data_IF_187997838071
#
_entry.id   IF_187997838071
#
_cell.length_a   1.000
_cell.length_b   1.000
_cell.length_c   1.000
_cell.angle_alpha   90.00
_cell.angle_beta   90.00
_cell.angle_gamma   90.00
#
_symmetry.space_group_name_H-M   'P 1'
#
loop_
_entity.id
_entity.type
_entity.pdbx_description
1 polymer ?
#
# COMPACT_ATOMS: atom_id res chain seq x y z
N UNK A 1 -14.12 -15.25 42.94
CA UNK A 1 -15.44 -15.19 41.78
C UNK A 1 -14.55 -14.52 40.64
N UNK A 2 -13.84 -15.39 39.75
CA UNK A 2 -13.51 -15.32 38.79
C UNK A 2 -14.11 -14.30 37.44
N UNK A 3 -14.09 -13.29 37.42
CA UNK A 3 -14.40 -12.34 36.31
C UNK A 3 -14.41 -12.37 34.61
N UNK A 4 -15.33 -12.95 34.16
CA UNK A 4 -15.05 -13.79 32.56
C UNK A 4 -14.70 -12.16 32.29
N UNK A 5 -13.60 -12.18 31.62
CA UNK A 5 -12.78 -11.77 30.80
C UNK A 5 -14.05 -11.52 29.66
N UNK A 6 -14.74 -10.03 29.57
CA UNK A 6 -15.92 -10.10 28.95
C UNK A 6 -15.31 -9.96 26.91
N UNK A 7 -15.73 -11.05 25.93
CA UNK A 7 -15.07 -10.87 24.91
C UNK A 7 -14.26 -9.72 24.49
N UNK A 8 -13.61 -9.90 23.77
CA UNK A 8 -12.98 -8.82 23.56
C UNK A 8 -13.49 -8.05 22.56
N UNK A 9 -13.68 -6.74 21.91
CA UNK A 9 -14.80 -6.48 21.03
C UNK A 9 -13.52 -6.77 19.58
N UNK A 10 -14.46 -7.45 18.78
CA UNK A 10 -13.51 -7.58 17.18
C UNK A 10 -14.31 -6.63 16.25
N UNK A 11 -13.72 -6.16 15.23
CA UNK A 11 -13.53 -5.14 14.55
C UNK A 11 -13.14 -6.16 13.28
N UNK A 12 -14.24 -6.44 12.07
CA UNK A 12 -13.82 -6.63 11.35
C UNK A 12 -13.72 -6.26 9.65
N UNK A 13 -12.98 -5.51 8.70
CA UNK A 13 -13.96 -4.89 7.64
C UNK A 13 -12.65 -5.01 6.64
N UNK A 14 -13.02 -5.18 5.29
CA UNK A 14 -12.48 -5.25 4.06
C UNK A 14 -12.69 -4.31 3.19
N UNK A 15 -11.39 -3.90 2.70
CA UNK A 15 -11.53 -2.36 1.57
C UNK A 15 -10.73 -3.25 0.33
N UNK A 16 -11.90 -2.64 -0.57
CA UNK A 16 -11.66 -2.94 -2.31
C UNK A 16 -10.93 -1.30 -2.50
N UNK A 17 -9.42 -1.93 -3.20
CA UNK A 17 -8.42 -0.93 -3.29
C UNK A 17 -7.20 -1.25 -4.12
N UNK A 18 -6.82 -0.78 -4.74
CA UNK A 18 -5.62 -1.36 -5.97
C UNK A 18 -5.72 -2.71 -6.42
N UNK A 19 -6.87 -2.30 -6.56
CA UNK A 19 -7.50 -3.91 -7.62
C UNK A 19 -7.22 -5.17 -7.22
N UNK A 20 -7.63 -4.96 -5.29
CA UNK A 20 -7.43 -6.13 -4.71
C UNK A 20 -8.12 -5.70 -3.61
N UNK A 21 -8.10 -6.76 -2.24
CA UNK A 21 -9.00 -6.90 -1.37
C UNK A 21 -8.02 -6.73 0.05
N UNK A 22 -7.52 -5.75 0.95
CA UNK A 22 -7.56 -5.34 1.95
C UNK A 22 -8.18 -5.67 3.21
N UNK A 23 -8.15 -6.61 4.11
CA UNK A 23 -8.39 -7.34 5.50
C UNK A 23 -8.39 -7.03 6.61
N UNK A 24 -8.89 -6.36 7.26
CA UNK A 24 -8.80 -5.60 8.77
C UNK A 24 -9.06 -6.65 10.23
N UNK A 25 -8.42 -7.99 10.90
CA UNK A 25 -8.97 -8.60 11.85
C UNK A 25 -8.61 -7.63 13.28
N UNK A 26 -9.19 -6.90 13.75
CA UNK A 26 -8.74 -6.60 14.88
C UNK A 26 -8.96 -6.58 15.95
N UNK A 27 -8.67 -7.02 17.24
CA UNK A 27 -9.24 -7.64 18.67
C UNK A 27 -8.83 -6.81 19.92
N UNK A 28 -9.41 -6.14 20.36
CA UNK A 28 -9.85 -5.52 21.83
C UNK A 28 -9.33 -3.74 21.11
N UNK A 29 -8.85 -3.20 22.53
CA UNK A 29 -8.75 -2.11 22.16
C UNK A 29 -10.24 -0.59 22.42
N UNK A 30 -9.98 0.71 22.79
CA UNK A 30 -11.40 1.38 22.40
C UNK A 30 -11.79 1.23 21.10
N UNK A 31 -13.06 1.25 21.32
CA UNK A 31 -13.89 1.16 19.98
C UNK A 31 -13.96 1.88 18.84
N UNK A 32 -13.83 3.44 19.27
CA UNK A 32 -13.43 5.01 19.40
C UNK A 32 -12.08 5.06 18.44
N UNK A 33 -11.06 4.40 19.22
CA UNK A 33 -9.74 4.62 18.87
C UNK A 33 -9.26 3.77 17.69
N UNK A 34 -9.76 2.38 17.37
CA UNK A 34 -10.25 1.19 16.62
C UNK A 34 -10.37 1.72 15.27
N UNK A 35 -11.75 2.44 15.54
CA UNK A 35 -12.45 2.93 14.68
C UNK A 35 -11.75 3.92 13.88
N UNK A 36 -11.00 5.06 14.20
CA UNK A 36 -10.54 6.24 13.89
C UNK A 36 -9.77 5.50 13.18
N UNK A 37 -8.24 4.74 13.85
CA UNK A 37 -7.65 4.16 13.08
C UNK A 37 -7.73 3.11 11.67
N UNK A 38 -8.65 2.55 12.04
CA UNK A 38 -9.16 1.71 10.83
C UNK A 38 -9.21 2.88 9.61
N UNK A 39 -9.99 3.64 9.68
CA UNK A 39 -10.58 5.11 9.08
C UNK A 39 -9.30 5.72 8.57
N UNK A 40 -7.66 6.02 8.83
CA UNK A 40 -6.65 6.71 8.97
C UNK A 40 -5.79 5.48 7.57
N UNK A 41 -6.05 4.35 8.23
CA UNK A 41 -5.40 3.27 7.30
C UNK A 41 -5.96 2.89 6.10
N UNK A 42 -7.44 2.80 6.23
CA UNK A 42 -8.08 2.71 4.87
C UNK A 42 -7.58 4.19 4.25
N UNK A 43 -7.85 5.60 4.55
CA UNK A 43 -7.16 6.47 3.66
C UNK A 43 -6.17 6.29 2.84
N UNK A 44 -5.01 5.64 4.17
CA UNK A 44 -3.85 5.79 3.46
C UNK A 44 -3.45 4.87 2.03
N UNK A 45 -4.46 4.05 2.36
CA UNK A 45 -4.86 2.40 1.27
C UNK A 45 -5.13 3.35 -0.26
N UNK A 46 -5.97 4.08 -0.31
CA UNK A 46 -6.64 4.84 -1.21
C UNK A 46 -5.77 5.87 -1.81
N UNK A 47 -4.66 6.94 -1.11
CA UNK A 47 -3.66 7.53 -1.06
C UNK A 47 -2.94 6.98 -2.14
N UNK A 48 -2.12 5.48 -1.40
CA UNK A 48 -1.31 4.89 -2.08
C UNK A 48 -1.76 4.66 -3.80
N UNK A 49 -2.93 4.00 -3.95
CA UNK A 49 -4.21 3.70 -4.60
C UNK A 49 -3.69 5.21 -5.53
N UNK A 50 -4.09 5.79 -5.75
CA UNK A 50 -3.90 7.46 -6.39
C UNK A 50 -2.65 7.79 -6.85
N UNK A 51 -1.68 7.55 -6.20
CA UNK A 51 -0.24 8.24 -6.65
C UNK A 51 0.58 6.62 -7.46
N UNK A 52 -0.25 5.64 -6.76
CA UNK A 52 0.80 4.33 -7.53
C UNK A 52 0.36 3.35 -8.72
N UNK A 53 -1.38 3.87 -8.69
CA UNK A 53 -1.76 2.89 -9.90
C UNK A 53 -1.35 3.02 -11.37
N UNK A 54 -1.12 2.26 -11.76
CA UNK A 54 -0.33 1.79 -12.92
C UNK A 54 -1.77 2.00 -14.19
N UNK A 55 -3.22 1.99 -13.70
CA UNK A 55 -4.14 2.65 -14.89
C UNK A 55 -4.53 3.86 -14.77
N UNK A 56 -4.49 4.58 -13.63
CA UNK A 56 -4.74 6.03 -13.39
C UNK A 56 -3.38 6.87 -14.36
N UNK A 57 -4.34 7.70 -15.38
CA UNK A 57 -3.41 8.05 -16.37
C UNK A 57 -2.46 9.52 -15.74
N UNK A 58 -3.44 9.71 -14.30
CA UNK A 58 -2.67 11.16 -13.57
C UNK A 58 -2.23 10.86 -12.81
N UNK A 59 -2.08 9.36 -12.46
CA UNK A 59 -1.16 8.65 -11.06
C UNK A 59 0.30 8.90 -11.29
N UNK A 60 1.26 9.06 -10.17
CA UNK A 60 2.55 9.49 -10.51
C UNK A 60 3.44 8.84 -11.33
N UNK A 61 3.00 7.42 -10.99
CA UNK A 61 3.61 6.49 -11.79
C UNK A 61 3.15 6.38 -12.91
N UNK A 62 2.16 6.53 -13.15
CA UNK A 62 1.70 6.58 -14.77
C UNK A 62 2.48 7.60 -15.35
N UNK A 63 2.72 8.62 -14.66
CA UNK A 63 3.08 10.11 -15.27
C UNK A 63 5.14 9.21 -15.55
N UNK A 64 5.33 9.17 -14.62
CA UNK A 64 6.90 8.33 -14.60
C UNK A 64 6.79 7.34 -15.51
N UNK A 65 6.35 7.01 -15.90
CA UNK A 65 6.41 5.49 -17.22
C UNK A 65 6.54 6.13 -18.43
N UNK A 66 5.68 7.38 -18.63
CA UNK A 66 5.94 8.46 -19.25
C UNK A 66 6.87 9.39 -19.70
N UNK A 67 7.52 9.48 -18.38
CA UNK A 67 8.52 10.01 -18.49
C UNK A 67 8.16 11.86 -18.36
N UNK A 68 7.04 12.34 -18.04
CA UNK A 68 6.52 13.43 -17.69
C UNK A 68 7.10 14.47 -16.26
N UNK A 69 7.05 13.06 -15.66
CA UNK A 69 8.33 13.31 -14.28
C UNK A 69 9.31 12.58 -14.28
N UNK A 70 10.42 13.75 -13.15
CA UNK A 70 11.20 12.52 -12.70
C UNK A 70 11.24 12.05 -11.02
N UNK A 71 11.43 11.32 -10.52
CA UNK A 71 11.38 11.10 -9.39
C UNK A 71 11.05 11.40 -8.10
N UNK A 72 11.96 12.82 -8.34
CA UNK A 72 12.38 14.07 -7.56
C UNK A 72 10.84 14.88 -7.52
N UNK A 73 10.41 14.95 -8.38
CA UNK A 73 9.02 15.61 -8.58
C UNK A 73 7.58 14.74 -8.27
N UNK A 74 8.09 13.59 -7.65
CA UNK A 74 7.11 13.10 -7.28
C UNK A 74 7.10 12.90 -5.56
N UNK A 75 5.83 12.47 -4.92
CA UNK A 75 5.69 12.21 -3.54
C UNK A 75 6.82 11.44 -3.50
N UNK A 76 7.39 11.52 -2.15
CA UNK A 76 8.73 10.54 -1.55
C UNK A 76 8.28 9.40 -1.44
N UNK A 77 7.11 8.55 -1.19
CA UNK A 77 6.96 7.07 -1.22
C UNK A 77 7.02 6.94 -2.27
N UNK A 78 6.81 7.17 -3.72
CA UNK A 78 7.80 6.86 -5.12
C UNK A 78 8.96 6.75 -5.01
N UNK A 79 9.93 7.12 -4.32
CA UNK A 79 11.41 7.40 -4.67
C UNK A 79 11.87 6.11 -3.40
N UNK A 80 10.81 5.91 -2.18
CA UNK A 80 11.17 5.05 -1.21
C UNK A 80 10.57 3.68 -1.85
N UNK A 81 9.76 3.25 -2.76
CA UNK A 81 8.87 2.05 -3.57
C UNK A 81 9.87 1.92 -4.61
N UNK A 82 10.37 2.91 -5.08
CA UNK A 82 11.49 2.61 -6.43
C UNK A 82 12.86 2.35 -5.73
N UNK A 83 12.99 2.55 -4.76
CA UNK A 83 14.04 1.99 -4.32
C UNK A 83 14.08 0.39 -3.67
N UNK A 84 12.85 0.41 -2.88
CA UNK A 84 12.73 -0.98 -2.11
C UNK A 84 12.84 -2.06 -3.69
N UNK A 85 12.02 -1.47 -4.76
CA UNK A 85 11.85 -2.26 -6.18
C UNK A 85 13.19 -2.55 -6.50
N UNK A 86 14.35 -1.39 -6.82
CA UNK A 86 15.71 -1.94 -7.12
C UNK A 86 16.06 -2.91 -6.33
N UNK A 87 16.31 -2.77 -4.68
CA UNK A 87 16.67 -3.52 -3.99
C UNK A 87 16.43 -5.11 -4.24
N UNK A 88 14.53 -5.51 -4.50
CA UNK A 88 14.50 -6.71 -4.78
C UNK A 88 14.98 -7.06 -5.82
N UNK A 89 14.84 -6.30 -6.62
CA UNK A 89 15.31 -6.97 -8.37
C UNK A 89 16.96 -7.34 -8.30
N UNK A 90 17.63 -6.68 -7.29
CA UNK A 90 18.98 -6.99 -6.96
C UNK A 90 19.32 -8.18 -6.42
N UNK A 91 18.30 -8.28 -5.50
CA UNK A 91 18.55 -9.48 -4.15
C UNK A 91 17.94 -10.91 -4.71
N UNK A 92 16.96 -10.85 -5.88
CA UNK A 92 16.71 -11.94 -6.61
C UNK A 92 17.28 -12.05 -8.04
N UNK A 93 18.82 -11.47 -8.10
CA UNK A 93 19.13 -11.65 -9.49
C UNK A 93 18.59 -11.54 -10.71
N UNK A 94 17.45 -10.57 -10.94
CA UNK A 94 16.26 -10.09 -11.82
C UNK A 94 15.27 -11.06 -12.09
N UNK A 95 15.08 -12.17 -10.72
CA UNK A 95 13.82 -12.67 -10.46
C UNK A 95 12.69 -12.03 -10.51
N UNK A 96 12.74 -11.15 -9.65
CA UNK A 96 11.76 -9.87 -9.80
C UNK A 96 12.54 -8.73 -10.66
N UNK A 97 11.38 -8.22 -11.63
CA UNK A 97 12.14 -6.72 -11.85
C UNK A 97 10.49 -5.86 -11.98
N UNK A 98 11.06 -4.23 -11.79
CA UNK A 98 10.04 -3.45 -11.91
C UNK A 98 10.08 -2.47 -12.72
N UNK A 99 9.64 -3.75 -14.10
CA UNK A 99 9.10 -3.34 -14.91
C UNK A 99 8.27 -4.05 -15.31
N UNK A 100 7.13 -4.34 -16.72
CA UNK A 100 6.56 -5.11 -17.10
C UNK A 100 6.08 -4.83 -18.35
N UNK A 101 6.91 -5.70 -19.56
CA UNK A 101 6.70 -5.08 -20.71
C UNK A 101 7.91 -3.99 -21.25
N UNK A 102 8.90 -3.59 -20.65
CA UNK A 102 9.29 -2.14 -20.69
C UNK A 102 9.03 -0.86 -20.03
N UNK A 103 7.78 -1.17 -19.54
CA UNK A 103 7.08 0.08 -18.79
C UNK A 103 7.68 -0.05 -17.10
N UNK A 104 7.44 0.66 -16.40
CA UNK A 104 7.59 1.05 -15.62
C UNK A 104 6.66 0.54 -14.31
N UNK A 105 6.89 -0.63 -13.51
CA UNK A 105 5.78 -1.29 -13.02
C UNK A 105 5.99 -1.48 -11.54
N UNK A 106 5.84 -0.52 -10.97
CA UNK A 106 6.27 -0.98 -9.29
C UNK A 106 5.35 -1.75 -8.59
N UNK A 107 4.33 -2.60 -8.61
CA UNK A 107 3.40 -2.70 -8.41
C UNK A 107 3.22 -4.12 -7.49
N UNK A 108 4.48 -4.80 -7.91
CA UNK A 108 5.04 -6.08 -7.17
C UNK A 108 5.44 -6.05 -5.80
N UNK A 109 5.62 -4.47 -5.68
CA UNK A 109 5.93 -4.13 -3.87
C UNK A 109 5.13 -3.23 -3.71
N UNK A 110 4.23 -2.51 -4.55
CA UNK A 110 3.42 -1.12 -3.72
C UNK A 110 2.18 -1.94 -2.79
N UNK A 111 2.01 -3.40 -2.70
CA UNK A 111 0.68 -3.93 -2.26
C UNK A 111 1.03 -4.38 -0.94
N UNK A 112 2.70 -4.96 -0.43
CA UNK A 112 3.31 -5.27 0.46
C UNK A 112 3.75 -3.96 1.32
N UNK A 113 4.07 -2.60 0.72
CA UNK A 113 4.61 -1.93 1.42
C UNK A 113 3.43 -1.16 1.79
N UNK A 114 2.66 -1.01 1.33
CA UNK A 114 0.93 -0.10 1.60
C UNK A 114 0.34 -1.06 2.68
N UNK A 115 0.13 -2.17 3.06
CA UNK A 115 -0.11 -2.99 3.78
C UNK A 115 1.20 -3.25 5.17
N UNK A 116 1.90 -2.56 5.12
CA UNK A 116 2.91 -2.55 6.54
C UNK A 116 3.14 -1.33 6.93
N UNK A 117 2.41 -0.07 6.39
CA UNK A 117 2.36 1.43 6.51
C UNK A 117 1.10 1.44 7.63
#
# INVERSE_FOLDING_TARGET
MAERAGTPHVLRHAEEVMGTVFSFDVRGGDPGEVRAALETAVADLHRADAVFSTYRADSEVSRLAREELTPEQCAPEVREVLALAAEAERVSDGWFSTRYRGTLDPTGIVKGWSAER
#
